data_IF_750319062945
#
_entry.id   IF_750319062945
#
_cell.length_a   1.000
_cell.length_b   1.000
_cell.length_c   1.000
_cell.angle_alpha   90.00
_cell.angle_beta   90.00
_cell.angle_gamma   90.00
#
_symmetry.space_group_name_H-M   'P 1'
#
loop_
_entity.id
_entity.type
_entity.pdbx_description
1 polymer ?
#
# COMPACT_ATOMS: atom_id res chain seq x y z
N UNK A 1 9.03 23.02 -7.52
CA UNK A 1 7.70 23.77 -6.95
C UNK A 1 7.30 23.78 -5.87
N UNK A 2 6.78 25.01 -5.24
CA UNK A 2 6.19 24.95 -3.80
C UNK A 2 5.17 24.40 -3.52
N UNK A 3 4.88 23.00 -4.10
CA UNK A 3 3.50 22.35 -4.01
C UNK A 3 2.98 22.29 -2.65
N UNK A 4 3.12 22.68 -1.50
CA UNK A 4 2.52 23.08 -0.18
C UNK A 4 1.04 24.25 -0.71
N UNK A 5 1.54 25.18 -1.59
CA UNK A 5 0.60 26.19 -2.41
C UNK A 5 -0.76 25.44 -2.83
N UNK A 6 -0.70 24.08 -3.79
CA UNK A 6 -1.87 23.89 -4.02
C UNK A 6 -2.71 23.28 -3.34
N UNK A 7 -4.19 23.10 -3.69
CA UNK A 7 -5.55 22.80 -3.13
C UNK A 7 -5.16 21.30 -2.83
N UNK A 8 -5.33 20.56 -1.62
CA UNK A 8 -5.21 18.90 -1.38
C UNK A 8 -6.14 18.50 -2.67
N UNK A 9 -7.25 18.96 -3.29
CA UNK A 9 -7.69 18.46 -4.33
C UNK A 9 -6.81 18.26 -5.35
N UNK A 10 -5.97 19.61 -6.08
CA UNK A 10 -5.41 19.54 -6.75
C UNK A 10 -3.95 18.57 -7.00
N UNK A 11 -3.24 18.43 -5.37
CA UNK A 11 -2.17 17.40 -5.17
C UNK A 11 -2.64 15.95 -5.34
N UNK A 12 -3.95 16.17 -5.23
CA UNK A 12 -4.29 14.82 -5.38
C UNK A 12 -4.62 14.00 -6.55
N UNK A 13 -5.34 15.04 -7.70
CA UNK A 13 -5.03 15.29 -9.19
C UNK A 13 -3.39 14.71 -9.98
N UNK A 14 -2.23 15.36 -8.99
CA UNK A 14 -1.22 15.26 -9.12
C UNK A 14 -0.54 13.84 -8.73
N UNK A 15 -0.94 13.41 -8.10
CA UNK A 15 -0.90 11.94 -7.59
C UNK A 15 -1.04 11.45 -8.67
N UNK A 16 -2.43 11.20 -9.09
CA UNK A 16 -2.88 10.58 -9.67
C UNK A 16 -2.77 10.37 -11.47
N UNK A 17 -1.81 11.40 -11.80
CA UNK A 17 -1.24 11.66 -12.89
C UNK A 17 0.28 10.86 -12.71
N UNK A 18 0.87 11.11 -11.76
CA UNK A 18 2.14 10.65 -11.43
C UNK A 18 2.13 9.03 -11.44
N UNK A 19 1.11 8.45 -10.91
CA UNK A 19 0.46 6.74 -10.85
C UNK A 19 0.31 6.78 -12.26
N UNK A 20 -0.47 7.26 -13.25
CA UNK A 20 -0.47 6.71 -14.52
C UNK A 20 0.95 6.63 -15.45
N UNK A 21 1.58 7.85 -15.23
CA UNK A 21 3.20 8.22 -15.64
C UNK A 21 3.90 6.78 -15.03
N UNK A 22 3.80 6.20 -13.91
CA UNK A 22 4.83 5.31 -13.07
C UNK A 22 3.65 3.31 -14.14
N UNK A 23 2.69 3.77 -14.13
CA UNK A 23 2.45 2.24 -14.69
C UNK A 23 2.47 2.49 -16.40
N UNK A 24 2.60 3.63 -17.05
CA UNK A 24 2.94 3.49 -18.48
C UNK A 24 4.09 3.10 -18.70
N UNK A 25 4.78 3.56 -18.37
CA UNK A 25 6.67 3.92 -18.54
C UNK A 25 6.84 2.15 -18.24
N UNK A 26 6.64 1.59 -17.58
CA UNK A 26 6.64 -0.01 -17.78
C UNK A 26 5.89 -0.98 -18.43
N UNK A 27 5.07 -0.24 -18.95
CA UNK A 27 3.51 -1.20 -19.94
C UNK A 27 5.18 -1.32 -21.07
N UNK A 28 5.90 -0.78 -21.26
CA UNK A 28 6.95 -0.52 -22.93
C UNK A 28 7.49 -1.04 -22.90
N UNK A 29 8.23 -1.73 -21.99
CA UNK A 29 9.86 -2.42 -22.20
C UNK A 29 9.14 -4.11 -22.05
N UNK A 30 8.91 -4.89 -23.19
CA UNK A 30 8.62 -6.48 -23.45
C UNK A 30 9.78 -7.27 -23.18
N UNK A 31 10.48 -6.79 -22.58
CA UNK A 31 12.37 -7.63 -22.13
C UNK A 31 12.46 -8.53 -21.09
N UNK A 32 11.57 -7.72 -20.06
CA UNK A 32 12.50 -7.77 -18.75
C UNK A 32 11.07 -9.24 -17.88
N UNK A 33 11.36 -9.87 -17.87
CA UNK A 33 10.91 -11.58 -16.97
C UNK A 33 10.55 -11.17 -15.43
N UNK A 34 9.18 -11.31 -15.08
CA UNK A 34 9.15 -12.01 -14.06
C UNK A 34 9.01 -11.13 -12.59
N UNK A 35 10.08 -10.03 -12.85
CA UNK A 35 10.45 -9.37 -11.42
C UNK A 35 9.23 -8.19 -11.80
N UNK A 36 9.33 -7.36 -13.63
CA UNK A 36 8.76 -6.22 -13.99
C UNK A 36 6.81 -6.70 -13.68
N UNK A 37 6.35 -7.75 -13.84
CA UNK A 37 5.14 -8.01 -13.31
C UNK A 37 4.61 -8.31 -11.67
N UNK A 38 5.95 -8.29 -11.03
CA UNK A 38 6.00 -7.82 -9.34
C UNK A 38 5.71 -6.51 -8.95
N UNK A 39 6.14 -5.53 -9.68
CA UNK A 39 6.31 -4.27 -9.36
C UNK A 39 5.34 -3.38 -9.60
N UNK A 40 4.79 -4.07 -11.14
CA UNK A 40 3.61 -3.45 -11.41
C UNK A 40 2.54 -3.71 -10.97
N UNK A 41 2.11 -5.08 -10.34
CA UNK A 41 1.42 -5.46 -9.05
C UNK A 41 1.18 -4.39 -8.04
N UNK A 42 2.81 -4.41 -7.65
CA UNK A 42 2.72 -3.19 -6.56
C UNK A 42 2.20 -2.01 -6.33
N UNK A 43 2.52 -1.18 -7.40
CA UNK A 43 2.06 0.02 -8.27
C UNK A 43 0.66 0.36 -8.29
N UNK A 44 -0.26 -1.00 -8.93
CA UNK A 44 -1.67 -1.13 -9.07
C UNK A 44 -2.02 -1.15 -7.84
N UNK A 45 -1.88 -1.98 -6.96
CA UNK A 45 -2.63 -2.09 -5.65
C UNK A 45 -2.25 -0.57 -4.42
N UNK A 46 -1.37 0.17 -4.52
CA UNK A 46 -1.29 1.01 -4.05
C UNK A 46 -1.92 2.60 -4.71
N UNK A 47 -2.18 2.52 -5.97
CA UNK A 47 -3.50 3.24 -6.92
C UNK A 47 -4.58 2.88 -6.05
N UNK A 48 -5.07 1.51 -6.58
CA UNK A 48 -6.39 1.24 -5.84
C UNK A 48 -6.37 1.62 -4.28
N UNK A 49 -5.31 1.71 -3.50
CA UNK A 49 -5.30 2.02 -2.21
C UNK A 49 -5.79 3.75 -2.05
N UNK A 50 -5.14 4.17 -2.59
CA UNK A 50 -4.75 5.96 -2.67
C UNK A 50 -6.74 6.28 -3.50
N UNK A 51 -6.86 5.47 -4.54
CA UNK A 51 -8.34 5.78 -5.09
C UNK A 51 -9.44 5.72 -3.93
N UNK A 52 -9.19 4.11 -2.90
CA UNK A 52 -10.31 4.49 -1.87
C UNK A 52 -9.87 5.30 -0.92
N UNK A 53 -8.93 6.03 -0.87
CA UNK A 53 -8.69 7.06 0.14
C UNK A 53 -9.45 8.26 -0.22
N UNK A 54 -9.31 8.58 -1.94
CA UNK A 54 -9.34 10.32 -2.53
C UNK A 54 -11.32 9.88 -2.25
N UNK A 55 -11.93 8.51 -2.69
CA UNK A 55 -13.14 8.41 -2.52
C UNK A 55 -14.11 8.26 -1.30
N UNK A 56 -13.28 7.75 -0.66
CA UNK A 56 -13.35 7.83 0.79
C UNK A 56 -13.93 9.11 1.64
N UNK A 57 -13.10 10.07 1.43
CA UNK A 57 -12.77 11.73 2.08
C UNK A 57 -13.35 12.48 0.98
N UNK A 58 -13.79 12.49 0.23
CA UNK A 58 -14.19 13.32 -0.93
C UNK A 58 -13.08 14.20 -1.44
N UNK A 59 -11.39 13.70 -2.07
CA UNK A 59 -10.94 14.05 -1.70
C UNK A 59 -10.75 15.25 -2.93
N UNK A 60 -11.48 15.12 -4.23
CA UNK A 60 -11.45 15.67 -5.44
C UNK A 60 -12.86 17.01 -5.35
N UNK A 61 -13.57 16.61 -4.30
CA UNK A 61 -14.81 17.75 -4.39
C UNK A 61 -13.90 19.16 -4.28
N UNK A 62 -14.74 19.87 -5.06
CA UNK A 62 -14.77 21.43 -5.05
C UNK A 62 -16.07 22.05 -3.97
N UNK A 63 -15.52 23.44 -4.37
CA UNK A 63 -15.80 24.46 -3.59
C UNK A 63 -16.11 24.34 -1.77
N UNK A 64 -17.68 24.34 -1.58
CA UNK A 64 -17.41 24.04 0.13
C UNK A 64 -17.39 22.28 0.50
N UNK A 65 -17.72 21.64 -0.60
CA UNK A 65 -17.34 20.31 -0.42
C UNK A 65 -15.90 19.67 -0.14
N UNK A 66 -14.92 20.54 -0.69
CA UNK A 66 -13.26 20.50 -0.98
C UNK A 66 -12.79 20.16 0.53
N UNK A 67 -11.80 19.23 0.63
CA UNK A 67 -11.22 19.66 2.12
C UNK A 67 -10.71 20.74 2.41
N UNK A 68 -10.01 21.36 1.55
CA UNK A 68 -9.74 22.92 1.88
C UNK A 68 -10.61 23.75 2.61
N UNK A 69 -11.91 23.48 1.88
CA UNK A 69 -12.73 24.92 2.90
C UNK A 69 -13.72 23.57 4.12
N UNK A 70 -13.79 22.40 4.01
CA UNK A 70 -13.94 21.48 5.06
C UNK A 70 -12.93 22.07 6.53
N UNK A 71 -11.49 21.68 6.16
CA UNK A 71 -10.70 22.32 7.40
C UNK A 71 -10.14 23.75 7.00
N UNK A 72 -10.66 24.69 6.79
CA UNK A 72 -10.42 26.41 6.93
C UNK A 72 -9.91 26.42 7.92
N UNK A 73 -11.17 25.89 9.40
CA UNK A 73 -10.84 26.23 10.72
C UNK A 73 -9.85 25.00 11.13
N UNK A 74 -9.17 24.03 10.50
CA UNK A 74 -8.21 23.37 11.10
C UNK A 74 -6.72 22.93 10.41
N UNK A 75 -6.27 24.55 10.29
CA UNK A 75 -4.96 24.64 9.84
C UNK A 75 -3.98 23.90 9.59
N UNK A 76 -3.87 23.30 10.77
CA UNK A 76 -3.02 22.25 10.52
C UNK A 76 -3.21 21.04 10.44
N UNK A 77 -4.70 20.49 10.69
CA UNK A 77 -4.98 19.00 10.06
C UNK A 77 -4.79 19.45 8.25
N UNK A 78 -5.47 20.43 7.99
CA UNK A 78 -5.57 20.69 6.38
C UNK A 78 -3.48 20.78 5.67
N UNK A 79 -2.67 21.41 6.66
CA UNK A 79 -1.55 21.55 6.37
C UNK A 79 -0.93 19.80 6.51
N UNK A 80 -1.38 19.00 7.58
CA UNK A 80 -0.72 17.57 7.43
C UNK A 80 -1.59 16.74 6.49
N UNK A 81 -2.41 16.95 5.93
CA UNK A 81 -3.11 16.41 4.45
C UNK A 81 -2.01 16.59 3.37
N UNK A 82 -1.97 18.28 3.45
CA UNK A 82 -1.51 18.36 1.97
C UNK A 82 -0.01 18.24 2.14
N UNK A 83 0.67 17.98 3.46
CA UNK A 83 2.13 17.31 3.49
C UNK A 83 1.95 16.29 3.07
N UNK A 84 1.50 14.94 3.58
CA UNK A 84 1.37 14.06 3.18
C UNK A 84 0.90 13.93 1.73
N UNK A 85 0.30 14.30 1.09
CA UNK A 85 -0.34 14.37 -0.24
C UNK A 85 1.21 14.76 -1.25
N UNK A 86 1.97 16.31 -1.04
CA UNK A 86 3.17 16.57 -0.92
C UNK A 86 4.31 15.60 -1.61
N UNK A 87 4.31 14.67 0.11
CA UNK A 87 5.69 13.40 0.42
C UNK A 87 4.84 11.93 -0.78
N UNK A 88 3.60 11.84 -1.09
CA UNK A 88 3.29 10.81 -1.84
C UNK A 88 3.58 11.35 -3.42
N UNK A 89 2.94 12.47 -4.20
CA UNK A 89 3.70 13.23 -4.76
C UNK A 89 5.15 12.58 -5.29
N UNK A 90 6.01 13.70 -4.47
CA UNK A 90 7.59 13.15 -4.78
C UNK A 90 8.15 11.85 -4.59
N UNK A 91 7.51 11.35 -3.70
CA UNK A 91 7.82 9.34 -3.80
C UNK A 91 7.33 8.48 -4.69
N UNK A 92 6.15 9.44 -5.83
CA UNK A 92 6.06 8.81 -6.96
C UNK A 92 6.89 9.03 -8.05
N UNK A 93 7.11 10.53 -8.32
CA UNK A 93 8.37 11.18 -8.91
C UNK A 93 9.43 10.67 -8.90
N UNK A 94 10.17 10.44 -7.64
CA UNK A 94 11.47 9.45 -7.27
C UNK A 94 11.10 8.18 -8.19
N UNK A 95 10.46 7.38 -7.86
CA UNK A 95 9.79 6.11 -8.36
C UNK A 95 9.61 6.16 -9.94
N UNK A 96 9.42 7.54 -10.53
CA UNK A 96 9.21 7.77 -11.90
C UNK A 96 10.61 8.01 -12.53
N UNK A 97 11.35 8.77 -12.04
CA UNK A 97 12.79 8.66 -12.45
C UNK A 97 13.69 7.42 -12.11
N UNK A 98 13.23 6.86 -11.09
CA UNK A 98 14.09 5.49 -10.60
C UNK A 98 13.93 4.15 -11.69
N UNK A 99 12.83 4.14 -12.52
CA UNK A 99 11.83 3.55 -13.57
C UNK A 99 12.88 4.31 -14.46
N UNK A 100 12.91 5.14 -15.17
CA UNK A 100 13.58 5.86 -16.22
C UNK A 100 15.20 4.87 -16.20
N UNK A 101 15.32 5.27 -14.98
CA UNK A 101 17.09 4.69 -14.49
C UNK A 101 17.26 3.53 -14.81
N UNK A 102 16.00 2.19 -14.80
CA UNK A 102 16.41 0.69 -14.34
C UNK A 102 16.94 0.58 -13.22
N UNK A 103 16.40 1.23 -11.74
CA UNK A 103 17.02 1.40 -10.41
C UNK A 103 15.49 0.97 -10.14
N UNK A 104 16.25 0.24 -8.66
CA UNK A 104 14.95 -0.28 -7.86
C UNK A 104 14.34 0.48 -7.17
N UNK A 105 12.91 0.87 -7.03
CA UNK A 105 12.15 1.31 -6.64
C UNK A 105 11.76 1.35 -4.88
N UNK A 106 11.86 0.52 -4.41
CA UNK A 106 11.58 0.06 -3.12
C UNK A 106 11.68 1.17 -2.15
N UNK A 107 12.49 1.83 -2.01
CA UNK A 107 12.58 3.40 -0.95
C UNK A 107 11.32 4.08 -1.00
N UNK A 108 11.19 4.29 -2.74
CA UNK A 108 10.39 5.53 -3.21
C UNK A 108 8.96 4.67 -2.40
N UNK A 109 8.85 3.46 -2.59
CA UNK A 109 7.68 2.80 -2.11
C UNK A 109 7.22 2.81 -1.35
N UNK A 110 8.19 2.62 0.08
CA UNK A 110 8.05 2.69 1.27
C UNK A 110 7.69 4.06 1.43
N UNK A 111 8.55 4.98 1.25
CA UNK A 111 8.15 6.48 1.45
C UNK A 111 6.33 7.02 0.69
N UNK A 112 6.31 6.47 -0.20
CA UNK A 112 4.67 6.24 -0.15
C UNK A 112 3.63 5.46 0.41
N UNK A 113 4.20 4.44 0.92
CA UNK A 113 3.71 3.43 2.23
C UNK A 113 3.18 4.56 3.18
N UNK A 114 3.93 5.39 4.07
CA UNK A 114 4.61 6.08 5.34
C UNK A 114 3.46 7.08 4.86
N UNK A 115 3.20 7.66 4.09
CA UNK A 115 2.88 9.08 3.40
C UNK A 115 1.29 8.32 3.30
N UNK A 116 0.71 7.25 2.69
CA UNK A 116 -0.37 7.25 2.37
C UNK A 116 -1.37 6.69 3.94
N UNK A 117 0.00 5.56 4.86
CA UNK A 117 -0.47 5.45 5.92
C UNK A 117 -1.31 6.52 6.95
N UNK A 118 -0.28 7.74 6.68
CA UNK A 118 -0.53 9.31 7.79
C UNK A 118 -1.90 9.48 6.55
N UNK A 119 -1.90 9.58 5.59
CA UNK A 119 -3.11 9.93 5.04
C UNK A 119 -4.43 9.28 5.67
N UNK A 120 -4.68 8.43 5.80
CA UNK A 120 -5.46 6.72 6.32
C UNK A 120 -5.99 7.20 7.76
N UNK A 121 -4.51 7.26 8.78
CA UNK A 121 -4.77 7.83 9.97
C UNK A 121 -5.96 9.06 10.37
N UNK A 122 -5.37 10.16 9.74
CA UNK A 122 -6.29 11.28 9.74
C UNK A 122 -7.54 11.46 8.72
N UNK A 123 -7.68 10.31 8.07
CA UNK A 123 -8.90 9.97 7.39
C UNK A 123 -10.29 10.54 8.08
N UNK A 124 -10.81 9.59 9.55
CA UNK A 124 -12.03 9.93 10.56
C UNK A 124 -11.61 11.36 11.20
N UNK A 125 -10.58 12.36 11.22
CA UNK A 125 -10.66 13.25 11.56
C UNK A 125 -11.22 14.65 10.44
N UNK A 126 -11.52 13.92 9.11
CA UNK A 126 -12.47 14.64 8.10
C UNK A 126 -13.93 14.53 8.10
N UNK A 127 -14.42 13.65 9.03
CA UNK A 127 -15.58 12.59 8.62
C UNK A 127 -16.67 13.43 9.75
N UNK A 128 -16.01 13.94 10.71
CA UNK A 128 -17.13 14.40 12.12
C UNK A 128 -17.91 15.50 11.74
N UNK A 129 -17.62 16.08 11.00
CA UNK A 129 -18.71 17.61 10.56
C UNK A 129 -19.06 17.47 9.07
N UNK A 130 -19.37 16.36 8.51
CA UNK A 130 -19.93 16.13 7.16
C UNK A 130 -20.65 14.98 7.26
N UNK A 131 -21.83 15.17 8.59
CA UNK A 131 -23.11 14.48 8.28
C UNK A 131 -23.59 14.51 7.06
N UNK A 132 -23.92 13.44 6.78
CA UNK A 132 -24.97 12.84 5.18
C UNK A 132 -23.53 12.77 3.83
N UNK A 133 -22.90 11.82 3.60
CA UNK A 133 -23.20 11.15 2.30
C UNK A 133 -22.42 9.64 2.14
N UNK A 134 -20.70 9.98 2.97
CA UNK A 134 -20.30 8.49 2.82
C UNK A 134 -19.97 7.92 3.79
N UNK A 135 -19.97 6.50 3.49
CA UNK A 135 -20.61 5.39 4.49
C UNK A 135 -19.15 4.96 5.64
N UNK A 136 -19.11 5.68 7.08
CA UNK A 136 -18.08 5.69 7.32
C UNK A 136 -17.85 3.93 7.73
N UNK A 137 -18.14 3.27 7.75
CA UNK A 137 -17.95 1.86 7.41
C UNK A 137 -16.84 1.54 6.59
N UNK A 138 -16.70 1.90 5.36
CA UNK A 138 -15.93 1.60 4.20
C UNK A 138 -13.97 2.40 4.73
N UNK A 139 -14.52 3.25 5.44
CA UNK A 139 -12.99 4.27 5.68
C UNK A 139 -12.32 2.94 7.12
N UNK A 140 -13.32 2.75 7.84
CA UNK A 140 -13.34 2.03 9.15
C UNK A 140 -12.71 0.37 8.65
N UNK A 141 -13.36 -0.12 7.85
CA UNK A 141 -13.41 -1.68 7.51
C UNK A 141 -11.72 -1.60 6.49
N UNK A 142 -11.18 -0.41 5.65
CA UNK A 142 -10.02 -0.04 4.78
C UNK A 142 -9.22 0.28 6.23
N UNK A 143 -9.43 0.83 7.13
CA UNK A 143 -8.07 1.00 8.69
C UNK A 143 -7.89 -0.67 9.08
N UNK A 144 -8.92 -1.40 8.82
CA UNK A 144 -9.03 -2.71 9.36
C UNK A 144 -8.52 -3.66 8.49
N UNK A 145 -8.61 -3.29 7.43
CA UNK A 145 -8.01 -4.06 6.38
C UNK A 145 -6.11 -4.05 6.29
N UNK A 146 -5.73 -2.84 6.24
CA UNK A 146 -4.56 -2.05 6.17
C UNK A 146 -3.26 -3.02 7.98
N UNK A 147 -4.60 -2.58 8.78
CA UNK A 147 -3.53 -2.88 9.78
C UNK A 147 -3.51 -4.71 9.65
N UNK A 148 -4.24 -5.28 8.88
CA UNK A 148 -3.88 -7.05 9.01
C UNK A 148 -3.03 -6.99 8.12
N UNK A 149 -2.48 -6.14 6.86
CA UNK A 149 -1.41 -6.51 5.98
C UNK A 149 -0.22 -6.58 6.30
N UNK A 150 0.07 -5.96 7.56
CA UNK A 150 1.51 -5.88 7.81
C UNK A 150 1.67 -7.38 8.92
N UNK A 151 1.05 -8.16 8.81
CA UNK A 151 1.62 -9.77 9.28
C UNK A 151 1.82 -10.75 8.44
N UNK A 152 2.73 -10.41 8.15
CA UNK A 152 3.89 -12.08 7.08
C UNK A 152 2.61 -12.99 8.25
N UNK A 153 2.00 -13.90 7.49
CA UNK A 153 1.34 -15.14 7.78
C UNK A 153 2.50 -15.99 8.00
N UNK A 154 2.58 -16.66 9.22
CA UNK A 154 3.36 -17.59 9.25
C UNK A 154 3.41 -18.85 7.57
N UNK A 155 4.31 -19.37 6.77
CA UNK A 155 4.63 -19.84 5.88
C UNK A 155 3.89 -21.11 6.61
N UNK A 156 2.61 -21.69 6.55
CA UNK A 156 2.21 -23.02 6.50
C UNK A 156 3.25 -24.53 6.09
N UNK A 157 4.11 -24.68 6.85
CA UNK A 157 5.16 -25.47 6.84
C UNK A 157 4.50 -26.49 6.36
N UNK A 158 5.15 -27.50 4.52
CA UNK A 158 3.75 -28.27 4.01
C UNK A 158 4.87 -29.78 5.25
N UNK A 159 4.14 -30.05 5.32
CA UNK A 159 3.85 -31.37 5.72
C UNK A 159 4.53 -32.54 5.02
N UNK A 160 5.40 -33.24 5.31
CA UNK A 160 6.26 -34.56 4.58
C UNK A 160 5.57 -35.39 5.05
N UNK A 161 5.03 -36.66 5.02
CA UNK A 161 4.65 -37.64 4.90
C UNK A 161 4.15 -38.35 6.39
N UNK A 162 3.81 -39.94 5.85
CA UNK A 162 3.41 -40.83 7.22
C UNK A 162 4.61 -42.07 6.75
N UNK A 163 4.84 -42.48 8.08
CA UNK A 163 5.01 -43.82 7.92
C UNK A 163 5.19 -44.65 9.74
N UNK A 164 4.21 -45.59 9.61
CA UNK A 164 3.71 -46.56 10.66
C UNK A 164 4.20 -46.89 11.95
N UNK A 165 3.50 -47.97 12.45
CA UNK A 165 3.70 -47.99 14.10
C UNK A 165 5.07 -48.77 14.55
N UNK A 166 5.40 -48.68 16.18
CA UNK A 166 6.17 -49.92 16.15
C UNK A 166 5.63 -50.41 16.97
N UNK A 167 4.72 -51.59 16.99
CA UNK A 167 4.61 -52.56 17.84
C UNK A 167 4.54 -53.86 17.07
N UNK A 168 6.00 -54.44 17.43
CA UNK A 168 6.46 -55.79 17.13
C UNK A 168 8.16 -56.13 18.08
N UNK A 169 7.64 -57.09 18.73
CA UNK A 169 9.09 -57.71 19.26
C UNK A 169 9.31 -58.49 18.11
N UNK A 170 10.45 -58.36 18.18
CA UNK A 170 11.47 -59.52 17.35
C UNK A 170 12.59 -59.71 18.30
N UNK A 171 12.73 -61.29 17.67
CA UNK A 171 13.53 -62.15 18.98
C UNK A 171 14.92 -61.91 18.19
N UNK A 172 15.88 -62.35 19.47
CA UNK A 172 17.24 -62.42 18.93
C UNK A 172 17.82 -63.60 18.67
N UNK A 173 18.01 -64.48 17.77
CA UNK A 173 18.67 -65.63 17.56
C UNK A 173 19.71 -65.46 16.70
N UNK A 174 20.76 -65.82 16.68
CA UNK A 174 21.78 -67.17 16.20
C UNK A 174 22.69 -65.57 15.17
N UNK A 175 23.79 -66.31 15.19
CA UNK A 175 25.00 -66.75 15.39
C UNK A 175 26.45 -66.46 15.29
N UNK A 176 27.26 -67.00 15.65
CA UNK A 176 28.81 -66.87 16.28
C UNK A 176 29.78 -66.87 14.98
N UNK A 177 30.99 -65.77 15.07
CA UNK A 177 31.74 -66.08 13.48
C UNK A 177 33.26 -65.26 13.81
N UNK A 178 34.41 -66.07 14.76
CA UNK A 178 36.00 -66.08 14.53
C UNK A 178 35.82 -65.90 15.88
N UNK A 179 37.10 -66.94 16.11
CA UNK A 179 38.01 -68.11 15.11
C UNK A 179 38.25 -69.60 16.13
#
# INVERSE_FOLDING_TARGET
MDHLNLSARDLSIECLKAFQLCLTFRSTDPGLSNQQTSDDERLVYRLADFNLWIHGIDALARLEASLDSRLSEQETLLFLVKANLVMLFQSLEDCLNLLQENEPVEEALLSFDSALKSLVTLAPYFQDRASVATSPDRVLAWYHTLGNKSRPQPKKEASPRPTFEIGGTVQVNETLGRS
#
